data_IF_841938990974
#
_entry.id   IF_841938990974
#
_cell.length_a   1.000
_cell.length_b   1.000
_cell.length_c   1.000
_cell.angle_alpha   90.00
_cell.angle_beta   90.00
_cell.angle_gamma   90.00
#
_symmetry.space_group_name_H-M   'P 1'
#
loop_
_entity.id
_entity.type
_entity.pdbx_description
1 polymer ?
#
# COMPACT_ATOMS: atom_id res chain seq x y z
N UNK A 1 -28.56 -12.54 -48.35
CA UNK A 1 -28.26 -12.18 -46.88
C UNK A 1 -29.74 -12.47 -46.55
N UNK A 2 -30.27 -13.66 -45.77
CA UNK A 2 -31.53 -13.73 -45.17
C UNK A 2 -31.94 -13.08 -44.20
N UNK A 3 -32.42 -12.73 -43.59
CA UNK A 3 -33.03 -11.76 -42.50
C UNK A 3 -32.55 -12.16 -41.56
N UNK A 4 -33.10 -13.04 -41.67
CA UNK A 4 -32.62 -13.88 -40.19
C UNK A 4 -30.89 -13.84 -39.64
N UNK A 5 -29.83 -13.61 -40.61
CA UNK A 5 -28.49 -13.74 -40.59
C UNK A 5 -28.26 -11.98 -40.28
N UNK A 6 -28.71 -11.26 -41.05
CA UNK A 6 -28.87 -9.18 -40.65
C UNK A 6 -29.05 -9.59 -38.94
N UNK A 7 -29.79 -9.88 -38.56
CA UNK A 7 -30.74 -9.81 -37.06
C UNK A 7 -29.69 -10.05 -36.44
N UNK A 8 -29.17 -11.84 -36.89
CA UNK A 8 -27.95 -12.37 -35.93
C UNK A 8 -26.72 -11.41 -36.03
N UNK A 9 -26.19 -10.79 -36.94
CA UNK A 9 -25.29 -10.24 -37.04
C UNK A 9 -25.28 -8.57 -36.58
N UNK A 10 -26.42 -8.37 -36.36
CA UNK A 10 -26.61 -6.89 -35.61
C UNK A 10 -26.76 -7.19 -33.69
N UNK A 11 -27.54 -8.51 -33.30
CA UNK A 11 -27.19 -8.67 -32.03
C UNK A 11 -25.72 -9.22 -31.79
N UNK A 12 -25.00 -9.39 -32.40
CA UNK A 12 -23.62 -10.04 -32.20
C UNK A 12 -22.72 -8.82 -32.41
N UNK A 13 -23.08 -7.83 -32.87
CA UNK A 13 -22.21 -6.32 -32.79
C UNK A 13 -22.51 -5.48 -31.47
N UNK A 14 -23.84 -5.67 -31.73
CA UNK A 14 -24.47 -4.64 -30.27
C UNK A 14 -23.69 -5.66 -29.07
N UNK A 15 -23.76 -6.69 -28.91
CA UNK A 15 -23.05 -7.49 -27.96
C UNK A 15 -21.84 -7.12 -27.34
N UNK A 16 -20.83 -7.29 -28.80
CA UNK A 16 -18.98 -6.71 -28.86
C UNK A 16 -19.19 -5.31 -28.45
N UNK A 17 -19.80 -4.94 -28.77
CA UNK A 17 -19.98 -3.25 -28.24
C UNK A 17 -20.06 -3.25 -27.32
N UNK A 18 -21.30 -3.46 -26.64
CA UNK A 18 -21.70 -3.54 -24.92
C UNK A 18 -20.15 -4.07 -24.11
N UNK A 19 -19.67 -5.12 -24.68
CA UNK A 19 -18.34 -5.98 -24.01
C UNK A 19 -16.96 -4.78 -24.07
N UNK A 20 -17.04 -4.31 -25.05
CA UNK A 20 -16.24 -3.31 -25.72
C UNK A 20 -15.85 -1.81 -24.81
N UNK A 21 -17.08 -1.91 -24.36
CA UNK A 21 -17.73 -0.43 -23.71
C UNK A 21 -17.01 -0.84 -22.00
N UNK A 22 -17.77 -1.92 -21.21
CA UNK A 22 -18.06 -2.35 -20.22
C UNK A 22 -16.72 -3.07 -19.35
N UNK A 23 -15.31 -3.44 -20.44
CA UNK A 23 -14.52 -3.65 -19.54
C UNK A 23 -13.52 -3.11 -19.37
N UNK A 24 -13.20 -1.60 -20.56
CA UNK A 24 -12.21 -0.75 -19.66
C UNK A 24 -12.86 0.08 -18.84
N UNK A 25 -14.35 0.24 -18.81
CA UNK A 25 -15.01 0.78 -17.55
C UNK A 25 -14.74 -0.03 -16.27
N UNK A 26 -14.90 -1.24 -16.19
CA UNK A 26 -14.58 -2.22 -15.04
C UNK A 26 -13.03 -2.25 -15.14
N UNK A 27 -11.91 -1.85 -15.98
CA UNK A 27 -10.77 -1.88 -15.35
C UNK A 27 -10.28 -0.87 -14.42
N UNK A 28 -10.94 0.29 -15.28
CA UNK A 28 -10.54 1.61 -14.98
C UNK A 28 -11.37 2.26 -13.52
N UNK A 29 -12.53 1.43 -13.02
CA UNK A 29 -13.08 1.37 -11.87
C UNK A 29 -12.47 0.63 -10.97
N UNK A 30 -11.59 -0.17 -10.98
CA UNK A 30 -10.93 -1.13 -10.28
C UNK A 30 -9.85 -0.58 -9.93
N UNK A 31 -8.95 0.17 -11.20
CA UNK A 31 -7.56 0.69 -10.74
C UNK A 31 -7.60 2.21 -10.07
N UNK A 32 -8.59 2.58 -9.89
CA UNK A 32 -9.30 3.50 -9.19
C UNK A 32 -9.11 3.24 -7.81
N UNK A 33 -10.08 2.46 -8.04
CA UNK A 33 -10.45 1.48 -6.25
C UNK A 33 -9.17 1.51 -5.54
N UNK A 34 -8.21 0.72 -6.34
CA UNK A 34 -6.63 0.30 -5.94
C UNK A 34 -6.04 1.62 -5.67
N UNK A 35 -6.03 2.44 -6.45
CA UNK A 35 -5.35 3.64 -6.51
C UNK A 35 -5.56 4.69 -4.79
N UNK A 36 -7.23 4.77 -4.69
CA UNK A 36 -7.24 5.53 -3.64
C UNK A 36 -7.35 4.67 -2.20
N UNK A 37 -7.28 3.61 -2.49
CA UNK A 37 -6.77 2.49 -1.54
C UNK A 37 -5.25 2.81 -0.84
N UNK A 38 -4.16 2.48 -2.09
CA UNK A 38 -2.54 3.27 -1.47
C UNK A 38 -2.81 4.36 -1.18
N UNK A 39 -3.65 5.32 -1.30
CA UNK A 39 -2.96 6.78 -1.35
C UNK A 39 -3.96 6.67 0.03
N UNK A 40 -5.05 5.85 0.38
CA UNK A 40 -5.56 5.82 1.82
C UNK A 40 -4.38 5.68 2.81
N UNK A 41 -4.09 4.02 2.38
CA UNK A 41 -3.18 4.06 3.53
C UNK A 41 -1.58 4.43 3.49
N UNK A 42 -1.10 5.11 2.18
CA UNK A 42 0.29 6.42 2.75
C UNK A 42 -0.70 7.67 3.40
N UNK A 43 -1.71 8.01 3.19
CA UNK A 43 -2.16 8.91 4.09
C UNK A 43 -1.75 8.72 6.02
N UNK A 44 -3.10 7.09 6.14
CA UNK A 44 -2.68 7.13 7.48
C UNK A 44 -1.37 6.46 7.99
N UNK A 45 -0.09 6.05 7.12
CA UNK A 45 1.03 6.11 7.53
C UNK A 45 1.94 7.12 8.20
N UNK A 46 1.56 7.93 6.70
CA UNK A 46 1.86 9.59 7.73
C UNK A 46 1.53 10.11 8.97
N UNK A 47 0.74 9.57 9.55
CA UNK A 47 -0.15 10.33 10.55
C UNK A 47 0.34 9.43 11.53
N UNK A 48 1.32 8.07 11.19
CA UNK A 48 1.82 7.31 12.51
C UNK A 48 3.09 7.70 12.60
N UNK A 49 3.92 7.20 14.11
CA UNK A 49 5.31 6.99 14.37
C UNK A 49 6.11 6.06 13.53
N UNK A 50 5.63 5.20 12.75
CA UNK A 50 5.84 4.14 11.84
C UNK A 50 6.66 4.85 10.72
N UNK A 51 5.72 5.89 10.68
CA UNK A 51 6.72 7.18 9.11
C UNK A 51 7.96 7.81 9.89
N UNK A 52 8.28 7.86 11.03
CA UNK A 52 9.26 8.53 11.37
C UNK A 52 10.40 7.53 11.46
N UNK A 53 9.77 6.21 12.43
CA UNK A 53 10.56 5.02 11.97
C UNK A 53 10.76 4.58 10.64
N UNK A 54 10.56 4.39 9.99
CA UNK A 54 10.86 4.05 8.47
C UNK A 54 12.14 5.36 8.08
N UNK A 55 11.72 6.27 7.95
CA UNK A 55 12.17 7.84 7.50
C UNK A 55 14.04 7.43 8.65
N UNK A 56 13.75 6.96 10.08
CA UNK A 56 15.20 7.09 10.84
C UNK A 56 15.53 6.01 11.01
N UNK A 57 15.61 4.53 10.27
CA UNK A 57 16.12 3.38 9.76
C UNK A 57 16.95 3.96 8.40
N UNK A 58 16.14 5.20 7.68
CA UNK A 58 16.71 5.29 6.15
C UNK A 58 16.04 4.52 5.08
N UNK A 59 15.21 3.93 5.48
CA UNK A 59 13.59 3.13 4.69
C UNK A 59 13.03 4.38 4.26
N UNK A 60 12.67 4.64 2.75
CA UNK A 60 12.18 5.39 2.18
C UNK A 60 10.19 5.15 2.55
N UNK A 61 9.20 5.75 2.51
CA UNK A 61 8.10 5.37 2.64
C UNK A 61 6.98 5.22 1.63
N UNK A 62 7.57 5.46 0.57
CA UNK A 62 6.97 5.75 -0.73
C UNK A 62 7.37 4.30 -1.44
N UNK A 63 8.66 3.70 -1.20
CA UNK A 63 9.37 2.67 -1.43
C UNK A 63 8.38 1.28 -0.71
N UNK A 64 8.54 1.61 0.70
CA UNK A 64 7.67 0.89 1.33
C UNK A 64 6.38 0.73 1.25
N UNK A 65 5.98 1.68 1.23
CA UNK A 65 4.34 1.68 0.47
C UNK A 65 3.86 0.80 -0.62
N UNK A 66 5.05 0.95 -1.51
CA UNK A 66 5.24 0.06 -2.36
C UNK A 66 5.59 -1.38 -2.45
N UNK A 67 6.94 -1.78 -2.29
CA UNK A 67 7.33 -3.25 -2.36
C UNK A 67 6.58 -3.62 -1.38
N UNK A 68 6.07 -3.36 -0.01
CA UNK A 68 5.41 -3.89 0.46
C UNK A 68 3.92 -4.69 0.68
N UNK A 69 3.39 -5.85 0.93
CA UNK A 69 2.15 -5.64 0.57
C UNK A 69 0.99 -4.91 1.91
N UNK A 70 -0.39 -4.70 1.06
CA UNK A 70 -0.94 -3.69 1.76
C UNK A 70 -1.64 -4.63 3.16
N UNK A 71 -1.68 -6.10 3.36
CA UNK A 71 -2.11 -6.70 4.57
C UNK A 71 -1.29 -6.55 5.34
N UNK A 72 0.29 -6.31 5.37
CA UNK A 72 1.66 -6.34 6.24
C UNK A 72 1.30 -4.97 6.87
N UNK A 73 1.67 -3.82 5.34
CA UNK A 73 1.23 -2.64 5.84
C UNK A 73 0.92 -2.17 6.93
N UNK A 74 -0.81 -2.54 6.99
CA UNK A 74 -1.91 -2.68 7.72
C UNK A 74 -1.76 -3.27 9.16
N UNK A 75 -0.61 -4.32 9.29
CA UNK A 75 -0.12 -5.18 10.64
C UNK A 75 0.53 -4.39 11.05
N UNK A 76 1.38 -3.76 10.39
CA UNK A 76 2.66 -3.08 11.08
C UNK A 76 1.95 -1.20 11.30
N UNK A 77 0.61 -0.99 11.03
CA UNK A 77 0.32 0.00 11.36
C UNK A 77 -0.41 -0.26 12.74
N UNK A 78 -1.31 -1.69 12.63
CA UNK A 78 -1.84 -1.63 13.78
C UNK A 78 -1.16 -2.12 15.13
N UNK A 79 0.67 -2.42 14.98
CA UNK A 79 0.95 -3.04 15.47
C UNK A 79 1.90 -1.47 16.17
N UNK A 80 2.07 -1.01 15.64
CA UNK A 80 2.97 0.14 15.78
C UNK A 80 1.53 1.62 16.73
N UNK A 81 0.15 1.36 16.82
CA UNK A 81 -0.70 2.19 16.96
C UNK A 81 -0.84 1.62 18.47
N UNK A 82 -1.04 0.34 18.32
CA UNK A 82 -1.27 -0.43 19.96
C UNK A 82 -0.12 -1.33 20.55
N UNK A 83 1.58 -0.27 20.27
CA UNK A 83 2.39 -0.02 21.15
C UNK A 83 2.49 0.89 22.24
N UNK A 84 2.53 0.46 23.49
CA UNK A 84 2.77 1.05 24.50
C UNK A 84 4.37 2.02 24.49
N UNK A 85 5.13 1.47 24.36
CA UNK A 85 6.50 2.06 24.10
C UNK A 85 6.37 3.13 23.57
N UNK A 86 5.08 4.27 23.50
CA UNK A 86 5.14 5.39 22.05
C UNK A 86 6.47 6.67 22.70
N UNK A 87 6.39 6.93 23.97
CA UNK A 87 7.07 7.70 24.59
C UNK A 87 8.58 7.51 24.39
N UNK A 88 8.72 5.90 24.62
CA UNK A 88 10.31 5.47 24.25
C UNK A 88 10.48 5.90 23.14
N UNK A 89 10.09 5.49 21.73
CA UNK A 89 9.58 5.58 20.43
C UNK A 89 9.99 7.17 19.94
N UNK A 90 9.34 7.51 20.82
CA UNK A 90 9.41 9.37 20.29
C UNK A 90 11.08 10.21 20.93
N UNK A 91 11.10 9.69 21.74
CA UNK A 91 12.60 10.16 22.54
C UNK A 91 14.15 9.37 21.86
N UNK A 92 13.81 8.31 20.85
CA UNK A 92 14.42 8.00 20.04
C UNK A 92 14.47 8.15 18.45
N UNK A 93 13.36 8.64 18.23
CA UNK A 93 12.99 9.36 16.96
C UNK A 93 13.41 10.91 17.04
N UNK A 94 13.69 11.48 18.49
CA UNK A 94 14.49 12.71 18.39
C UNK A 94 15.52 12.82 18.54
N UNK A 95 16.48 12.17 18.66
CA UNK A 95 18.09 11.72 18.91
C UNK A 95 18.40 11.71 17.05
N UNK A 96 19.47 12.27 16.92
CA UNK A 96 20.60 11.93 15.46
C UNK A 96 20.25 10.46 15.06
N UNK A 97 20.07 10.35 13.71
CA UNK A 97 19.40 8.48 13.02
C UNK A 97 21.05 8.37 13.42
N UNK A 98 20.58 6.83 13.65
CA UNK A 98 21.42 5.82 14.40
C UNK A 98 22.48 5.50 13.18
N UNK A 99 23.64 5.63 13.55
CA UNK A 99 24.74 5.28 12.50
C UNK A 99 25.88 4.57 13.00
N UNK A 100 25.20 3.69 14.66
CA UNK A 100 25.67 2.76 15.44
C UNK A 100 24.66 2.27 16.16
N UNK A 101 24.20 1.06 15.82
CA UNK A 101 22.87 0.24 16.83
C UNK A 101 22.54 0.49 17.38
N UNK A 102 21.38 1.78 17.53
CA UNK A 102 20.58 2.02 18.55
C UNK A 102 19.56 0.63 18.77
N UNK A 103 19.66 -0.11 20.51
CA UNK A 103 18.13 -0.77 20.38
C UNK A 103 17.14 -0.64 20.45
N UNK A 104 16.34 -1.12 19.14
CA UNK A 104 15.24 -0.32 19.05
C UNK A 104 14.32 -1.58 19.39
N UNK A 105 14.74 -2.88 20.31
CA UNK A 105 14.37 -3.58 20.75
C UNK A 105 12.91 -3.43 20.93
N UNK A 106 12.14 -2.66 21.60
CA UNK A 106 11.25 -1.90 21.81
C UNK A 106 9.60 -2.16 20.64
N UNK A 107 10.14 -1.30 19.76
CA UNK A 107 9.50 -1.34 18.71
C UNK A 107 8.87 -2.59 18.58
N UNK A 108 7.65 -2.76 18.25
CA UNK A 108 6.72 -3.61 17.83
C UNK A 108 6.74 -4.30 16.34
N UNK A 109 7.81 -3.64 15.08
CA UNK A 109 8.04 -3.86 13.85
C UNK A 109 9.28 -3.97 13.67
N UNK A 110 10.36 -4.24 15.00
CA UNK A 110 11.48 -3.71 14.46
C UNK A 110 12.36 -4.85 13.81
N UNK A 111 11.89 -6.05 13.96
CA UNK A 111 12.12 -7.21 13.06
C UNK A 111 11.94 -7.35 11.81
N UNK A 112 10.75 -7.10 11.37
CA UNK A 112 10.16 -6.84 10.17
C UNK A 112 10.91 -5.80 9.20
N UNK A 113 11.12 -4.33 9.96
CA UNK A 113 11.44 -3.37 9.78
C UNK A 113 13.15 -3.79 9.25
N UNK A 114 13.80 -4.43 10.01
CA UNK A 114 15.01 -4.93 9.81
C UNK A 114 15.19 -5.94 8.44
N UNK A 115 14.19 -6.81 8.43
CA UNK A 115 14.48 -7.35 7.20
C UNK A 115 14.01 -6.76 6.03
N UNK A 116 13.21 -5.65 6.05
CA UNK A 116 13.11 -4.91 4.87
C UNK A 116 14.11 -3.98 4.44
N UNK A 117 14.84 -3.61 5.19
CA UNK A 117 16.04 -2.50 5.48
C UNK A 117 17.20 -3.25 4.58
N UNK A 118 17.32 -4.76 4.80
CA UNK A 118 18.68 -5.92 4.44
C UNK A 118 18.17 -6.57 2.93
N UNK A 119 16.89 -6.60 2.84
CA UNK A 119 16.42 -6.89 1.32
C UNK A 119 16.39 -6.13 0.27
N UNK A 120 17.03 -4.66 0.75
CA UNK A 120 17.24 -3.06 -0.07
C UNK A 120 18.69 -3.36 -0.44
#
# INVERSE_FOLDING_TARGET
MDIASLVITFLLAGLMLLLLVRLPLAILGNLRTGHRFREGLAGALAELRLSRMLKYLGIDAAIYLHTEQAVEIKKHMERCDACDAKSRCDQVLGSEPATEKQDLGFCANIDDLNEIRRAR
#
